data_IF_031471510256
#
_entry.id   IF_031471510256
#
_cell.length_a   1.000
_cell.length_b   1.000
_cell.length_c   1.000
_cell.angle_alpha   90.00
_cell.angle_beta   90.00
_cell.angle_gamma   90.00
#
_symmetry.space_group_name_H-M   'P 1'
#
loop_
_entity.id
_entity.type
_entity.pdbx_description
1 polymer ?
#
# COMPACT_ATOMS: atom_id res chain seq x y z
N UNK A 1 -12.11 21.09 -8.68
CA UNK A 1 -11.25 19.91 -8.29
C UNK A 1 -11.31 19.69 -6.99
N UNK A 2 -12.18 18.40 -6.75
CA UNK A 2 -12.14 17.57 -5.58
C UNK A 2 -10.74 17.49 -5.06
N UNK A 3 -10.25 17.42 -3.86
CA UNK A 3 -9.45 17.15 -2.71
C UNK A 3 -9.13 15.84 -2.76
N UNK A 4 -8.34 15.32 -3.49
CA UNK A 4 -8.67 13.81 -3.90
C UNK A 4 -7.48 13.04 -2.24
N UNK A 5 -8.11 13.83 -1.10
CA UNK A 5 -7.09 13.34 0.43
C UNK A 5 -6.99 11.89 0.46
N UNK A 6 -6.25 11.38 1.13
CA UNK A 6 -6.06 9.68 0.85
C UNK A 6 -6.65 9.36 2.35
N UNK A 7 -7.14 10.01 3.10
CA UNK A 7 -7.78 9.66 3.98
C UNK A 7 -9.15 10.19 4.16
N UNK A 8 -10.14 9.76 4.57
CA UNK A 8 -11.41 10.03 4.40
C UNK A 8 -11.49 11.13 5.71
N UNK A 9 -12.46 11.67 5.55
CA UNK A 9 -12.34 12.61 7.10
C UNK A 9 -12.71 12.25 8.47
N UNK A 10 -13.74 11.66 8.47
CA UNK A 10 -14.40 10.77 9.43
C UNK A 10 -13.16 9.76 9.64
N UNK A 11 -12.52 8.80 8.97
CA UNK A 11 -11.95 7.82 9.14
C UNK A 11 -10.44 8.76 10.01
N UNK A 12 -10.05 9.68 9.43
CA UNK A 12 -8.85 10.67 9.98
C UNK A 12 -9.26 11.25 11.26
N UNK A 13 -10.69 11.46 11.62
CA UNK A 13 -10.58 12.26 12.99
C UNK A 13 -11.15 10.45 13.99
N UNK A 14 -11.50 9.24 13.71
CA UNK A 14 -11.46 8.11 14.47
C UNK A 14 -10.11 7.55 14.39
N UNK A 15 -9.11 7.38 13.07
CA UNK A 15 -7.60 7.27 13.82
C UNK A 15 -7.01 7.96 14.95
N UNK A 16 -7.26 9.30 14.45
CA UNK A 16 -6.65 10.90 15.58
C UNK A 16 -6.98 10.61 16.53
N UNK A 17 -8.40 10.13 17.09
CA UNK A 17 -8.94 9.92 18.83
C UNK A 17 -8.59 8.88 18.98
N UNK A 18 -7.87 7.71 18.64
CA UNK A 18 -7.72 7.09 19.29
C UNK A 18 -5.79 6.86 19.18
N UNK A 19 -5.35 7.82 18.72
CA UNK A 19 -3.90 8.22 18.45
C UNK A 19 -3.36 7.34 17.23
N UNK A 20 -3.65 6.71 16.67
CA UNK A 20 -3.34 5.94 15.35
C UNK A 20 -3.16 7.06 14.12
N UNK A 21 -3.20 8.26 13.92
CA UNK A 21 -2.85 9.35 13.36
C UNK A 21 -1.95 10.43 13.62
N UNK A 22 -1.15 10.90 13.28
CA UNK A 22 -0.66 12.15 13.79
C UNK A 22 0.17 13.20 12.39
N UNK A 23 0.16 14.16 12.36
CA UNK A 23 0.65 15.32 11.55
C UNK A 23 1.99 14.08 11.38
N UNK A 24 2.79 14.48 9.98
CA UNK A 24 3.77 14.26 9.27
C UNK A 24 5.37 15.08 9.56
N UNK A 25 6.01 15.02 8.53
CA UNK A 25 7.29 15.74 8.92
C UNK A 25 7.27 17.06 8.11
N UNK A 26 5.98 17.05 7.09
CA UNK A 26 5.80 18.07 6.21
C UNK A 26 4.31 18.16 6.26
N UNK A 27 3.73 19.50 6.09
CA UNK A 27 2.08 20.27 6.33
C UNK A 27 1.53 19.08 4.91
N UNK A 28 2.26 18.86 4.49
CA UNK A 28 1.48 17.91 3.26
C UNK A 28 1.59 16.41 3.29
N UNK A 29 1.91 15.65 4.56
CA UNK A 29 2.31 14.39 5.19
C UNK A 29 1.50 14.29 6.62
N UNK A 30 1.21 12.69 6.35
CA UNK A 30 0.62 12.10 8.00
C UNK A 30 1.43 11.04 7.94
N UNK A 31 1.62 11.07 9.69
CA UNK A 31 2.30 9.48 10.16
C UNK A 31 0.48 8.87 10.61
N UNK A 32 0.82 7.74 9.87
CA UNK A 32 -0.32 6.56 10.26
C UNK A 32 0.48 5.48 10.54
N UNK A 33 0.00 4.38 11.55
CA UNK A 33 0.05 3.72 12.27
C UNK A 33 0.07 2.50 11.12
N UNK A 34 0.96 1.42 11.47
CA UNK A 34 1.65 0.73 10.00
C UNK A 34 0.16 -0.04 10.07
N UNK A 35 -0.36 -0.76 10.81
CA UNK A 35 -1.26 -1.88 10.98
C UNK A 35 -2.69 -1.34 10.72
N UNK A 36 -3.14 0.32 10.06
CA UNK A 36 -4.28 0.76 9.22
C UNK A 36 -3.96 1.41 8.25
N UNK A 37 -2.92 1.23 7.22
CA UNK A 37 -2.29 1.21 6.04
C UNK A 37 -3.08 0.90 5.02
N UNK A 38 -3.61 -0.52 4.76
CA UNK A 38 -3.87 -1.35 3.85
C UNK A 38 -4.53 -2.34 4.48
N UNK A 39 -5.01 -3.06 3.86
CA UNK A 39 -6.48 -4.60 4.11
C UNK A 39 -5.52 -5.54 5.01
N UNK A 40 -4.39 -5.55 4.49
CA UNK A 40 -3.12 -6.53 4.94
C UNK A 40 -2.38 -6.16 6.15
N UNK A 41 -2.78 -4.85 6.45
CA UNK A 41 -1.03 -4.23 7.24
C UNK A 41 -2.09 -4.79 8.84
N UNK A 42 -2.93 -4.90 9.19
CA UNK A 42 -3.26 -5.75 10.48
C UNK A 42 -2.41 -6.89 10.74
N UNK A 43 -2.67 -7.62 9.99
CA UNK A 43 -2.25 -9.07 9.74
C UNK A 43 -0.11 -9.07 10.03
N UNK A 44 -0.44 -8.22 8.91
CA UNK A 44 1.40 -8.16 8.73
C UNK A 44 2.33 -7.35 9.91
N UNK A 45 1.66 -6.62 10.65
CA UNK A 45 2.41 -5.73 11.74
C UNK A 45 1.43 -5.72 13.16
N UNK A 46 0.88 -7.44 13.04
CA UNK A 46 0.06 -7.24 14.02
C UNK A 46 0.86 -7.04 15.78
N UNK A 47 2.55 -7.91 15.31
CA UNK A 47 3.68 -7.99 16.51
C UNK A 47 3.98 -6.23 16.84
N UNK A 48 3.36 -5.00 16.25
CA UNK A 48 3.27 -3.63 16.89
C UNK A 48 2.36 -3.03 17.75
N UNK A 49 2.29 -2.83 18.67
CA UNK A 49 1.29 -2.36 19.71
C UNK A 49 0.40 -1.32 19.35
N UNK A 50 -0.97 -1.72 19.32
CA UNK A 50 -1.54 -0.24 18.79
C UNK A 50 -1.50 1.28 19.62
N UNK A 51 -0.94 0.61 21.05
CA UNK A 51 -0.95 1.87 21.84
C UNK A 51 0.31 2.42 21.99
N UNK A 52 1.19 2.70 21.23
CA UNK A 52 2.63 3.25 21.24
C UNK A 52 2.31 4.56 20.62
N UNK A 53 2.96 5.62 21.42
CA UNK A 53 2.73 6.95 21.36
C UNK A 53 3.36 7.62 20.29
N UNK A 54 3.12 8.46 19.46
CA UNK A 54 3.37 9.15 18.22
C UNK A 54 4.83 10.08 18.92
N UNK A 55 5.23 10.81 19.81
CA UNK A 55 6.52 10.69 20.48
C UNK A 55 7.59 10.08 20.92
N UNK A 56 7.13 8.55 21.22
CA UNK A 56 7.82 7.46 21.78
C UNK A 56 9.00 7.12 20.87
N UNK A 57 10.08 6.79 20.49
CA UNK A 57 11.35 6.53 20.17
C UNK A 57 10.58 5.22 19.37
N UNK A 58 9.91 4.73 20.06
CA UNK A 58 9.41 3.28 18.91
C UNK A 58 8.14 3.47 17.97
N UNK A 59 7.97 4.73 18.11
CA UNK A 59 6.64 5.48 16.75
C UNK A 59 7.34 5.44 15.36
N UNK A 60 8.79 4.95 15.35
CA UNK A 60 9.68 5.29 13.95
C UNK A 60 9.07 4.14 13.60
N UNK A 61 8.86 3.04 13.98
CA UNK A 61 8.87 1.66 14.16
C UNK A 61 7.28 0.93 13.51
N UNK A 62 6.54 1.88 14.36
CA UNK A 62 5.24 1.91 14.59
C UNK A 62 4.36 2.41 13.04
N UNK A 63 5.17 3.78 13.07
CA UNK A 63 4.06 4.83 12.25
C UNK A 63 4.56 4.51 10.49
N UNK A 64 4.42 4.66 9.73
CA UNK A 64 4.22 4.76 8.41
C UNK A 64 3.88 6.32 8.06
N UNK A 65 5.13 7.20 7.04
CA UNK A 65 4.34 8.34 6.47
C UNK A 65 4.06 8.82 5.03
N UNK A 66 2.82 9.16 4.99
CA UNK A 66 2.15 9.25 3.78
C UNK A 66 1.83 10.30 3.47
N UNK A 67 1.80 10.99 1.95
CA UNK A 67 0.84 12.26 1.64
C UNK A 67 -0.29 12.46 2.27
N UNK A 68 -0.57 13.36 2.45
CA UNK A 68 -1.99 14.07 2.89
C UNK A 68 -3.06 14.11 1.63
N UNK A 69 -2.47 14.60 0.64
CA UNK A 69 -2.94 14.28 -0.69
C UNK A 69 -2.87 13.83 -1.64
N UNK A 70 -3.46 12.90 -2.69
CA UNK A 70 -2.92 12.19 -3.85
C UNK A 70 -2.09 12.18 -4.92
N UNK A 71 -2.80 13.69 -5.01
CA UNK A 71 -1.94 14.41 -6.23
C UNK A 71 -1.31 15.74 -5.36
N UNK A 72 -0.30 15.06 -5.53
CA UNK A 72 0.76 16.11 -4.05
C UNK A 72 2.17 16.44 -4.83
N UNK A 73 2.87 17.53 -4.44
CA UNK A 73 4.35 16.82 -4.41
C UNK A 73 4.67 16.15 -3.48
N UNK A 74 4.42 16.02 -2.51
CA UNK A 74 4.34 14.45 -1.38
C UNK A 74 4.57 13.47 -2.02
N UNK A 75 3.16 13.33 -3.00
CA UNK A 75 3.26 11.91 -3.54
C UNK A 75 4.44 11.73 -4.16
N UNK A 76 5.15 12.97 -5.25
CA UNK A 76 6.34 12.58 -5.88
C UNK A 76 7.28 11.91 -5.07
N UNK A 77 7.69 12.79 -4.08
CA UNK A 77 8.66 12.22 -2.91
C UNK A 77 8.41 10.55 -2.08
N UNK A 78 7.11 10.74 -2.20
CA UNK A 78 6.29 9.09 -1.94
C UNK A 78 7.09 8.04 -2.48
N UNK A 79 6.79 8.27 -3.73
CA UNK A 79 6.70 7.15 -5.04
C UNK A 79 7.79 6.92 -4.89
N UNK A 80 9.00 7.64 -4.93
CA UNK A 80 10.38 7.84 -4.63
C UNK A 80 11.23 8.67 -5.75
N UNK A 81 10.61 9.19 -5.86
CA UNK A 81 11.58 10.73 -6.52
C UNK A 81 12.36 11.49 -5.50
N UNK A 82 13.61 11.62 -5.56
CA UNK A 82 14.40 12.51 -5.12
C UNK A 82 13.31 14.16 -5.26
N UNK A 83 13.93 14.85 -3.76
CA UNK A 83 13.32 16.32 -3.97
C UNK A 83 13.64 17.31 -4.96
N UNK A 84 14.33 17.09 -5.06
CA UNK A 84 14.82 17.78 -6.55
C UNK A 84 13.33 17.70 -7.65
N UNK A 85 13.84 16.28 -7.84
CA UNK A 85 12.62 15.63 -9.26
C UNK A 85 11.11 16.15 -9.24
N UNK A 86 11.05 15.57 -7.56
CA UNK A 86 9.86 15.71 -7.36
C UNK A 86 9.38 17.39 -7.26
N UNK A 87 10.09 18.40 -6.74
CA UNK A 87 9.69 19.69 -6.89
C UNK A 87 9.84 20.07 -8.63
N UNK A 88 10.62 19.60 -9.74
CA UNK A 88 10.61 20.25 -10.97
C UNK A 88 9.71 19.56 -11.51
N UNK A 89 8.97 18.33 -11.23
CA UNK A 89 7.87 17.84 -11.92
C UNK A 89 6.61 18.41 -11.39
N UNK A 90 6.31 18.63 -9.87
CA UNK A 90 5.43 19.08 -9.39
C UNK A 90 5.26 20.93 -10.06
N UNK A 91 6.16 21.53 -10.26
CA UNK A 91 6.29 22.88 -11.30
C UNK A 91 5.47 23.13 -12.00
N UNK A 92 6.04 21.47 -13.18
CA UNK A 92 5.32 20.94 -14.89
C UNK A 92 4.20 20.71 -14.47
N UNK A 93 3.66 20.02 -13.45
CA UNK A 93 2.40 19.57 -13.39
C UNK A 93 1.20 20.86 -12.67
N UNK A 94 2.07 21.82 -11.91
CA UNK A 94 0.92 22.72 -11.92
C UNK A 94 0.99 24.12 -13.01
N UNK A 95 2.08 23.95 -13.32
CA UNK A 95 2.20 25.32 -14.63
C UNK A 95 1.38 24.03 -15.78
N UNK A 96 1.00 23.01 -16.23
CA UNK A 96 0.56 21.78 -17.06
C UNK A 96 -0.91 22.85 -18.01
N UNK A 97 -0.41 22.97 -19.49
CA UNK A 97 -1.43 23.61 -19.69
C UNK A 97 -2.85 23.03 -20.11
N UNK A 98 -3.89 24.24 -20.16
CA UNK A 98 -5.09 23.41 -20.30
C UNK A 98 -5.72 22.58 -21.45
N UNK A 99 -4.85 23.01 -22.67
CA UNK A 99 -4.61 22.40 -23.89
C UNK A 99 -4.28 20.59 -23.76
N UNK A 100 -3.12 20.27 -23.01
CA UNK A 100 -2.59 19.48 -22.90
C UNK A 100 -1.46 19.09 -23.57
N UNK A 101 -0.88 18.13 -23.78
CA UNK A 101 0.55 17.74 -24.08
C UNK A 101 -0.69 17.03 -25.69
N UNK A 102 -0.87 17.81 -27.05
CA UNK A 102 -1.21 17.43 -28.25
C UNK A 102 -2.35 17.56 -28.56
N UNK A 103 -2.71 17.69 -29.56
CA UNK A 103 -4.26 18.11 -30.31
C UNK A 103 -5.24 17.72 -30.28
N UNK A 104 -5.60 16.26 -29.18
CA UNK A 104 -6.34 15.00 -29.20
C UNK A 104 -7.25 14.59 -27.92
N UNK A 105 -7.31 15.85 -27.33
CA UNK A 105 -8.11 15.01 -26.10
C UNK A 105 -8.27 14.33 -24.71
N UNK A 106 -6.61 13.47 -25.20
CA UNK A 106 -6.43 12.72 -24.10
C UNK A 106 -6.07 12.94 -22.43
N UNK A 107 -6.80 13.00 -21.87
CA UNK A 107 -6.14 13.41 -20.21
C UNK A 107 -5.09 12.44 -19.79
N UNK A 108 -4.42 12.97 -20.14
CA UNK A 108 -2.60 12.68 -19.12
C UNK A 108 -3.35 13.02 -17.72
N UNK A 109 -3.40 11.15 -16.94
CA UNK A 109 -3.56 10.70 -15.41
C UNK A 109 -1.63 11.06 -14.85
N UNK A 110 -2.16 12.10 -13.58
CA UNK A 110 -1.18 11.76 -12.87
C UNK A 110 0.30 11.15 -12.76
N UNK A 111 -0.06 9.38 -12.40
CA UNK A 111 0.65 8.61 -12.52
C UNK A 111 1.75 8.38 -14.02
N UNK A 112 0.78 8.68 -15.56
CA UNK A 112 0.99 8.79 -16.62
C UNK A 112 1.71 9.89 -17.25
N UNK A 113 1.72 10.89 -16.25
CA UNK A 113 2.81 12.18 -16.48
C UNK A 113 3.86 11.97 -15.77
N UNK A 114 4.02 11.13 -14.41
CA UNK A 114 5.34 10.86 -14.09
C UNK A 114 6.27 9.92 -14.53
N UNK A 115 5.24 8.88 -15.09
CA UNK A 115 5.91 7.67 -15.83
C UNK A 115 6.50 8.04 -17.16
N UNK A 116 5.70 8.97 -17.49
CA UNK A 116 5.92 9.42 -19.36
C UNK A 116 7.33 10.64 -19.08
N UNK A 117 7.49 11.05 -18.25
CA UNK A 117 8.80 12.00 -17.90
C UNK A 117 9.89 11.43 -18.04
N UNK A 118 10.07 9.84 -17.53
CA UNK A 118 11.21 8.73 -17.46
C UNK A 118 11.44 8.27 -18.83
N UNK A 119 10.15 8.24 -19.88
CA UNK A 119 10.56 7.58 -21.06
C UNK A 119 12.08 7.88 -22.12
N UNK A 120 12.59 9.12 -21.47
CA UNK A 120 13.10 9.53 -22.99
C UNK A 120 14.64 9.24 -22.36
N UNK A 121 14.57 8.80 -21.09
CA UNK A 121 16.33 8.19 -20.76
C UNK A 121 16.92 7.24 -21.26
N UNK A 122 18.28 6.88 -21.50
CA UNK A 122 19.14 5.93 -21.64
C UNK A 122 18.84 4.85 -20.45
N UNK A 123 18.71 3.74 -21.21
CA UNK A 123 18.80 2.27 -20.00
C UNK A 123 19.65 1.67 -20.17
N UNK A 124 19.86 0.99 -18.77
CA UNK A 124 21.05 -0.31 -19.04
C UNK A 124 20.17 -1.23 -18.59
N UNK A 125 20.73 -2.50 -18.44
CA UNK A 125 20.20 -3.57 -17.94
C UNK A 125 21.95 -4.94 -17.54
N UNK A 126 23.03 -3.61 -17.80
CA UNK A 126 24.02 -4.50 -16.92
C UNK A 126 24.18 -5.17 -16.01
N UNK A 127 25.12 -5.84 -15.53
CA UNK A 127 25.69 -5.98 -14.47
C UNK A 127 26.73 -4.68 -13.78
N UNK A 128 26.50 -3.59 -13.74
CA UNK A 128 27.45 -2.55 -13.63
C UNK A 128 26.55 -1.50 -12.24
N UNK A 129 26.96 -1.56 -11.32
CA UNK A 129 26.82 -1.07 -10.22
C UNK A 129 26.99 0.40 -10.40
N UNK A 130 27.50 1.03 -10.89
CA UNK A 130 27.96 2.57 -11.29
C UNK A 130 27.09 3.10 -12.36
N UNK A 131 27.27 2.27 -13.46
CA UNK A 131 26.21 2.24 -14.29
C UNK A 131 24.57 2.79 -14.09
N UNK A 132 23.96 1.76 -13.02
CA UNK A 132 22.68 1.13 -12.77
C UNK A 132 22.79 3.13 -11.87
N UNK A 133 23.54 3.22 -10.87
CA UNK A 133 23.31 3.88 -9.87
C UNK A 133 23.65 5.56 -10.42
N UNK A 134 24.40 6.10 -12.00
CA UNK A 134 24.42 6.87 -12.52
C UNK A 134 22.77 7.05 -13.43
N UNK A 135 22.41 6.08 -13.84
CA UNK A 135 20.83 5.96 -14.48
C UNK A 135 19.78 6.49 -13.95
N UNK A 136 19.78 5.86 -12.48
CA UNK A 136 18.56 6.46 -11.67
C UNK A 136 18.93 7.56 -10.98
N UNK A 137 19.73 8.14 -11.04
CA UNK A 137 19.94 9.22 -10.69
C UNK A 137 19.76 10.21 -11.52
N UNK A 138 20.34 9.61 -13.61
CA UNK A 138 19.32 10.52 -14.29
C UNK A 138 17.94 10.69 -14.02
N UNK A 139 17.32 9.90 -13.53
CA UNK A 139 15.67 9.50 -13.86
C UNK A 139 15.31 10.23 -12.82
N UNK A 140 16.51 10.84 -11.54
CA UNK A 140 15.98 11.90 -10.20
C UNK A 140 16.05 10.95 -9.39
N UNK A 141 15.67 9.37 -8.84
CA UNK A 141 15.20 8.31 -8.14
C UNK A 141 16.13 8.90 -7.01
N UNK A 142 15.31 8.58 -5.92
CA UNK A 142 16.07 9.45 -4.43
C UNK A 142 16.86 8.05 -3.75
N UNK A 143 17.96 8.41 -3.24
CA UNK A 143 19.43 7.54 -2.93
C UNK A 143 18.58 6.28 -2.07
N UNK A 144 17.69 6.22 -1.25
CA UNK A 144 17.27 5.27 -0.62
C UNK A 144 16.02 4.19 -1.07
N UNK A 145 15.67 4.62 -2.31
CA UNK A 145 14.92 3.40 -3.13
C UNK A 145 16.21 3.16 -4.07
N UNK A 146 17.08 3.86 -4.66
CA UNK A 146 18.41 3.36 -5.36
C UNK A 146 18.73 1.86 -4.30
N UNK A 147 19.09 2.29 -2.99
CA UNK A 147 19.31 1.31 -2.24
C UNK A 147 18.98 0.51 -1.89
N UNK A 148 17.36 0.59 -1.87
CA UNK A 148 16.76 -0.61 -2.43
C UNK A 148 16.58 -1.47 -3.50
N UNK A 149 16.36 -1.04 -4.38
CA UNK A 149 17.00 -1.48 -5.92
C UNK A 149 17.86 -1.99 -6.12
N UNK A 150 18.86 -1.82 -5.37
CA UNK A 150 20.21 -2.11 -5.62
C UNK A 150 20.84 -3.00 -4.51
N UNK A 151 19.98 -3.89 -3.53
CA UNK A 151 20.34 -4.41 -2.70
C UNK A 151 20.94 -5.60 -3.25
N UNK A 152 22.13 -6.27 -2.69
CA UNK A 152 22.86 -7.32 -3.59
C UNK A 152 22.04 -8.53 -3.11
N UNK A 153 21.11 -8.55 -1.77
CA UNK A 153 20.23 -9.90 -2.15
C UNK A 153 19.50 -9.95 -2.70
N UNK A 154 18.80 -9.14 -3.44
CA UNK A 154 18.16 -8.99 -4.50
C UNK A 154 18.36 -8.77 -5.85
N UNK A 155 19.81 -8.98 -6.24
CA UNK A 155 20.70 -8.77 -7.31
C UNK A 155 20.17 -9.67 -8.58
N UNK A 156 20.04 -10.73 -8.37
CA UNK A 156 19.35 -11.55 -9.48
C UNK A 156 17.98 -11.40 -10.04
N UNK A 157 16.94 -10.26 -9.17
CA UNK A 157 15.82 -9.93 -9.28
C UNK A 157 16.25 -8.56 -10.42
N UNK A 158 17.31 -7.47 -9.63
CA UNK A 158 17.56 -6.30 -10.37
C UNK A 158 17.67 -7.00 -11.64
N UNK A 159 18.49 -7.53 -12.16
CA UNK A 159 19.28 -7.73 -13.24
C UNK A 159 18.28 -8.67 -14.19
N UNK A 160 16.69 -8.85 -13.46
CA UNK A 160 16.08 -9.52 -14.76
C UNK A 160 15.46 -8.67 -15.46
N UNK A 161 14.79 -7.32 -15.40
CA UNK A 161 14.71 -6.19 -16.25
C UNK A 161 15.68 -4.84 -15.92
N UNK A 162 15.35 -4.11 -16.51
CA UNK A 162 16.37 -3.06 -16.95
C UNK A 162 15.90 -1.93 -15.77
N UNK A 163 17.27 -0.67 -15.89
CA UNK A 163 17.08 0.11 -14.30
C UNK A 163 15.76 1.05 -14.93
N UNK A 164 15.37 1.31 -15.93
CA UNK A 164 14.22 2.08 -16.40
C UNK A 164 13.15 1.17 -15.62
N UNK A 165 12.71 0.28 -16.06
CA UNK A 165 12.17 -0.66 -15.77
C UNK A 165 11.64 -0.70 -14.13
N UNK A 166 12.73 -0.98 -13.61
CA UNK A 166 12.47 -0.99 -12.06
C UNK A 166 12.25 0.49 -10.78
N UNK A 167 12.69 1.68 -12.20
CA UNK A 167 12.10 3.19 -11.48
C UNK A 167 10.59 3.08 -12.16
N UNK A 168 9.89 2.71 -12.45
CA UNK A 168 8.89 2.99 -13.16
C UNK A 168 7.65 1.94 -12.47
N UNK A 169 8.37 0.99 -12.33
CA UNK A 169 7.78 -0.51 -11.51
C UNK A 169 7.52 0.40 -10.27
N UNK A 170 8.51 0.77 -9.63
CA UNK A 170 8.69 1.00 -8.16
C UNK A 170 7.47 1.96 -8.07
N UNK A 171 7.87 2.81 -8.41
CA UNK A 171 6.78 4.14 -8.79
C UNK A 171 4.97 3.87 -8.89
N UNK A 172 4.69 3.17 -9.96
CA UNK A 172 3.40 2.71 -10.24
C UNK A 172 2.93 1.57 -9.19
N UNK A 173 3.70 0.68 -8.18
CA UNK A 173 3.52 -0.06 -6.86
C UNK A 173 3.19 0.63 -5.80
N UNK A 174 3.93 1.73 -5.48
CA UNK A 174 4.05 2.58 -4.43
C UNK A 174 2.82 3.69 -5.01
N UNK A 175 2.29 4.29 -5.75
CA UNK A 175 1.40 4.88 -6.21
C UNK A 175 -0.22 4.50 -5.83
N UNK A 176 -0.17 3.11 -6.65
CA UNK A 176 -0.95 2.06 -6.72
C UNK A 176 -1.19 1.65 -5.05
N UNK A 177 -0.63 1.57 -3.79
CA UNK A 177 -0.10 1.68 -2.54
C UNK A 177 -1.10 2.74 -1.78
N UNK A 178 -1.02 4.14 -2.23
CA UNK A 178 -1.46 5.33 -2.16
C UNK A 178 -3.23 4.74 -2.17
N UNK A 179 -3.83 4.44 -3.36
CA UNK A 179 -5.08 4.26 -3.71
C UNK A 179 -5.79 2.83 -3.19
N UNK A 180 -4.76 2.27 -2.63
CA UNK A 180 -5.27 1.05 -1.82
C UNK A 180 -5.44 1.17 -0.31
N UNK A 181 -5.07 2.39 0.42
CA UNK A 181 -4.98 3.55 1.54
C UNK A 181 -5.98 3.97 1.50
N UNK A 182 -6.44 4.79 0.26
CA UNK A 182 -7.16 5.52 0.11
C UNK A 182 -8.78 4.62 0.09
N UNK A 183 -9.08 3.97 -0.72
CA UNK A 183 -10.01 2.93 -0.90
C UNK A 183 -10.21 2.23 0.54
N UNK A 184 -9.32 1.89 1.15
CA UNK A 184 -9.51 1.36 2.78
C UNK A 184 -10.14 2.66 3.13
N UNK A 185 -9.72 3.56 3.41
CA UNK A 185 -9.77 4.72 4.26
C UNK A 185 -11.68 4.96 4.23
N UNK A 186 -11.75 5.31 2.91
CA UNK A 186 -13.52 5.20 2.43
C UNK A 186 -14.42 4.11 3.14
N UNK A 187 -13.54 3.14 3.18
CA UNK A 187 -14.13 1.92 3.41
C UNK A 187 -14.85 1.78 5.16
N UNK A 188 -13.87 2.22 5.73
CA UNK A 188 -13.74 2.58 7.45
C UNK A 188 -14.66 3.31 7.56
N UNK A 189 -14.55 4.75 6.76
CA UNK A 189 -15.43 5.92 7.08
C UNK A 189 -16.98 5.35 6.76
N UNK A 190 -17.29 4.49 5.59
CA UNK A 190 -18.63 3.69 5.62
C UNK A 190 -19.04 3.32 6.52
N UNK A 191 -17.93 2.21 6.75
CA UNK A 191 -18.55 1.15 8.55
C UNK A 191 -18.77 2.24 9.51
N UNK A 192 -18.14 3.60 9.86
CA UNK A 192 -18.21 4.35 10.55
C UNK A 192 -19.90 5.01 10.92
N UNK A 193 -19.96 5.26 9.46
CA UNK A 193 -21.24 5.74 9.12
C UNK A 193 -22.32 4.80 9.47
N UNK A 194 -21.73 3.96 8.80
CA UNK A 194 -23.26 2.71 9.02
C UNK A 194 -23.63 1.98 11.20
N UNK A 195 -22.38 2.38 11.49
CA UNK A 195 -22.56 2.24 13.00
C UNK A 195 -22.95 3.57 13.54
N UNK A 196 -23.31 4.12 13.42
CA UNK A 196 -23.96 5.46 13.88
C UNK A 196 -25.17 6.08 13.46
N UNK A 197 -25.77 5.19 12.15
CA UNK A 197 -26.96 5.33 11.89
C UNK A 197 -27.65 3.78 12.65
N UNK A 198 -26.77 2.91 13.22
CA UNK A 198 -27.77 1.86 14.05
C UNK A 198 -28.55 2.26 15.42
N UNK A 199 -30.06 2.17 15.21
CA UNK A 199 -30.39 2.33 16.19
C UNK A 199 -29.82 1.89 17.83
N UNK A 200 -29.24 2.67 18.70
CA UNK A 200 -29.53 1.93 19.47
C UNK A 200 -30.44 1.26 20.15
N UNK A 201 -30.56 -0.05 20.28
CA UNK A 201 -31.34 -0.95 20.66
C UNK A 201 -31.48 -0.18 22.15
N UNK A 202 -32.60 0.70 22.84
CA UNK A 202 -33.38 0.79 24.14
C UNK A 202 -33.48 -0.48 24.54
N UNK A 203 -33.20 -0.90 26.00
CA UNK A 203 -33.23 -2.68 26.85
C UNK A 203 -34.86 -2.14 26.99
N UNK A 204 -35.54 -2.72 26.19
CA UNK A 204 -37.24 -2.92 26.47
C UNK A 204 -36.74 -3.96 27.08
N UNK A 205 -37.04 -3.79 29.18
CA UNK A 205 -37.12 -4.47 30.09
C UNK A 205 -39.02 -4.54 30.00
N UNK A 206 -39.38 -5.96 29.78
CA UNK A 206 -41.21 -5.85 30.04
C UNK A 206 -40.83 -7.30 29.98
N UNK A 207 -40.71 -8.39 30.69
CA UNK A 207 -41.79 -8.79 31.99
C UNK A 207 -42.79 -9.20 31.60
N UNK A 208 -42.67 -10.77 31.54
CA UNK A 208 -44.04 -11.61 31.24
C UNK A 208 -43.48 -13.23 31.37
N UNK A 209 -43.82 -13.82 32.02
CA UNK A 209 -43.67 -15.14 32.64
C UNK A 209 -44.96 -16.04 31.97
N UNK A 210 -44.18 -17.30 31.52
CA UNK A 210 -45.32 -18.78 31.68
C UNK A 210 -44.97 -19.54 30.31
N UNK A 211 -45.03 -20.95 30.22
CA UNK A 211 -44.92 -21.99 30.82
C UNK A 211 -44.20 -23.20 29.84
N UNK A 212 -44.05 -24.02 31.14
CA UNK A 212 -43.34 -25.48 30.87
C UNK A 212 -44.46 -25.94 29.64
N UNK A 213 -43.72 -27.08 29.44
CA UNK A 213 -44.23 -28.40 28.52
C UNK A 213 -43.17 -28.81 27.35
N UNK A 214 -42.07 -29.87 27.22
CA UNK A 214 -41.97 -31.27 28.19
C UNK A 214 -41.71 -32.37 26.81
N UNK A 215 -40.38 -33.16 27.79
CA UNK A 215 -39.40 -33.84 27.03
C UNK A 215 -39.87 -34.82 25.45
N UNK A 216 -39.20 -35.37 24.73
CA UNK A 216 -38.85 -36.49 24.21
C UNK A 216 -37.83 -36.27 23.04
N UNK A 217 -36.93 -37.44 23.17
CA UNK A 217 -35.66 -38.05 22.59
C UNK A 217 -36.59 -38.43 20.90
N UNK A 218 -36.17 -38.56 19.89
CA UNK A 218 -35.39 -39.75 19.23
C UNK A 218 -35.10 -39.62 17.70
N UNK A 219 -33.22 -39.19 17.51
CA UNK A 219 -32.90 -39.74 16.30
C UNK A 219 -32.95 -39.43 14.80
N UNK A 220 -31.89 -39.25 14.65
CA UNK A 220 -30.99 -39.77 12.93
C UNK A 220 -31.07 -38.57 11.80
N UNK A 221 -30.31 -38.35 11.73
CA UNK A 221 -29.68 -38.13 10.12
C UNK A 221 -29.90 -36.89 9.19
N UNK A 222 -29.25 -36.22 9.22
CA UNK A 222 -28.01 -36.47 7.75
C UNK A 222 -28.51 -34.80 6.69
N UNK A 223 -27.61 -34.13 6.28
CA UNK A 223 -27.11 -33.40 4.99
C UNK A 223 -27.06 -31.83 5.19
N UNK A 224 -25.72 -31.37 5.28
CA UNK A 224 -25.46 -30.20 4.81
C UNK A 224 -25.47 -29.22 4.53
N UNK A 225 -24.55 -27.96 4.69
CA UNK A 225 -24.67 -26.80 4.57
C UNK A 225 -23.21 -25.86 5.52
N UNK A 226 -22.10 -26.57 5.11
CA UNK A 226 -20.84 -25.73 4.98
C UNK A 226 -20.71 -24.52 4.05
N UNK A 227 -19.80 -23.37 4.65
CA UNK A 227 -19.75 -22.52 3.91
C UNK A 227 -19.04 -21.07 4.06
N UNK A 228 -18.04 -21.32 5.33
CA UNK A 228 -17.16 -21.25 6.21
C UNK A 228 -15.42 -21.43 5.53
N UNK A 229 -14.91 -20.29 4.23
CA UNK A 229 -13.87 -20.41 3.96
C UNK A 229 -12.84 -19.71 4.88
N UNK A 230 -12.28 -19.95 5.75
CA UNK A 230 -11.11 -19.13 6.59
C UNK A 230 -10.02 -19.77 5.25
N UNK A 231 -9.28 -18.88 4.86
CA UNK A 231 -7.99 -19.20 4.02
C UNK A 231 -7.09 -18.27 4.56
N UNK A 232 -6.34 -18.96 5.62
CA UNK A 232 -4.54 -18.72 5.62
C UNK A 232 -4.12 -19.89 6.37
N UNK A 233 -3.11 -20.62 6.03
CA UNK A 233 -2.67 -21.57 7.01
C UNK A 233 -2.36 -22.94 6.66
N UNK A 234 -1.40 -22.52 5.17
CA UNK A 234 -0.74 -23.44 5.05
C UNK A 234 0.64 -22.85 4.32
N UNK A 235 1.40 -22.14 4.66
CA UNK A 235 3.07 -21.76 4.11
C UNK A 235 4.73 -21.49 5.24
N UNK A 236 4.18 -22.62 6.34
CA UNK A 236 5.31 -22.63 6.50
C UNK A 236 5.82 -23.92 6.10
N UNK A 237 6.49 -23.89 5.13
CA UNK A 237 7.55 -24.79 4.60
C UNK A 237 8.67 -24.29 4.02
N UNK A 238 9.64 -24.30 5.41
CA UNK A 238 11.15 -23.89 5.47
C UNK A 238 11.60 -24.32 4.14
N UNK A 239 12.46 -23.23 3.27
CA UNK A 239 13.53 -24.09 2.07
C UNK A 239 14.98 -23.91 3.28
N UNK A 240 15.14 -24.58 2.90
CA UNK A 240 16.43 -25.14 3.44
C UNK A 240 17.84 -23.97 2.85
N UNK A 241 18.25 -23.07 3.71
CA UNK A 241 19.54 -22.38 3.22
C UNK A 241 18.82 -20.46 3.64
N UNK A 242 18.21 -20.39 4.10
CA UNK A 242 18.18 -18.59 4.46
C UNK A 242 18.52 -18.52 5.87
N UNK A 243 19.44 -18.38 6.10
CA UNK A 243 19.87 -17.83 7.69
C UNK A 243 19.17 -16.98 8.34
N UNK A 244 18.86 -17.01 9.48
CA UNK A 244 17.83 -15.66 10.42
C UNK A 244 18.75 -14.82 10.40
N UNK A 245 19.69 -14.65 10.38
CA UNK A 245 21.04 -13.45 11.39
C UNK A 245 20.99 -12.60 9.80
N UNK A 246 20.35 -13.03 8.80
CA UNK A 246 20.98 -11.61 7.41
C UNK A 246 19.83 -10.25 7.65
N UNK A 247 19.25 -9.99 8.60
CA UNK A 247 18.52 -8.16 8.31
C UNK A 247 18.75 -7.43 9.55
N UNK A 248 20.05 -7.36 9.55
CA UNK A 248 21.04 -5.94 9.84
C UNK A 248 21.48 -4.62 9.92
N UNK A 249 20.95 -4.74 8.13
CA UNK A 249 22.07 -3.65 7.50
C UNK A 249 21.32 -2.21 7.95
N UNK A 250 21.54 -1.33 8.08
CA UNK A 250 21.07 -0.19 7.83
C UNK A 250 20.33 -0.04 6.72
N UNK A 251 20.76 -0.11 5.47
CA UNK A 251 19.93 -0.05 4.64
C UNK A 251 18.59 -0.75 4.15
N UNK A 252 18.59 -1.98 4.80
CA UNK A 252 17.52 -3.13 5.16
C UNK A 252 16.62 -2.51 5.87
N UNK A 253 16.97 -1.53 7.25
CA UNK A 253 16.08 -1.11 7.73
C UNK A 253 15.65 0.54 8.00
N UNK A 254 16.69 1.20 6.72
CA UNK A 254 15.91 2.37 6.01
C UNK A 254 14.72 1.85 5.02
N UNK A 255 15.08 0.76 4.38
CA UNK A 255 13.93 0.17 3.09
C UNK A 255 12.63 -0.33 3.85
N UNK A 256 12.46 -0.60 5.10
CA UNK A 256 11.53 -1.48 6.33
C UNK A 256 10.84 -0.59 6.33
N UNK A 257 11.13 0.99 6.45
CA UNK A 257 10.48 1.81 7.16
C UNK A 257 10.16 2.49 5.89
N UNK A 258 10.44 2.40 5.02
CA UNK A 258 9.40 2.66 3.51
C UNK A 258 8.53 2.33 3.70
N UNK A 259 6.74 3.11 3.74
CA UNK A 259 5.35 2.39 3.73
C UNK A 259 5.53 2.14 2.26
N UNK A 260 5.51 0.84 1.95
CA UNK A 260 5.40 -0.63 0.82
C UNK A 260 6.57 -1.00 0.21
N UNK A 261 7.46 -1.19 1.33
CA UNK A 261 8.62 -2.06 1.33
C UNK A 261 8.46 -3.47 1.27
N UNK A 262 7.19 -3.83 2.07
CA UNK A 262 6.87 -5.60 1.99
C UNK A 262 5.85 -5.84 0.47
N UNK A 263 5.46 -4.58 0.12
CA UNK A 263 4.80 -4.68 -1.51
C UNK A 263 5.93 -4.31 -2.30
N UNK A 264 6.96 -3.88 -2.73
CA UNK A 264 7.80 -4.31 -3.31
C UNK A 264 8.48 -5.71 -3.35
N UNK A 265 8.77 -6.02 -2.35
CA UNK A 265 9.17 -7.49 -2.15
C UNK A 265 8.19 -8.44 -2.58
N UNK A 266 6.70 -8.21 -2.20
CA UNK A 266 5.73 -9.51 -2.16
C UNK A 266 5.54 -9.24 -3.22
N UNK A 267 5.61 -8.08 -4.26
CA UNK A 267 4.85 -7.66 -5.78
C UNK A 267 6.14 -8.52 -6.49
N UNK A 268 7.55 -8.40 -6.36
CA UNK A 268 8.39 -8.62 -6.95
C UNK A 268 8.84 -10.34 -7.04
N UNK A 269 8.79 -10.92 -5.89
CA UNK A 269 8.19 -12.47 -5.21
C UNK A 269 6.92 -13.22 -6.09
N UNK A 270 5.90 -12.29 -6.24
CA UNK A 270 4.42 -12.92 -6.63
C UNK A 270 4.58 -12.71 -8.59
N UNK A 271 5.45 -11.53 -8.92
CA UNK A 271 5.61 -11.69 -9.96
C UNK A 271 6.52 -12.83 -10.43
N UNK A 272 7.13 -13.08 -9.63
CA UNK A 272 7.88 -14.79 -9.85
C UNK A 272 7.10 -15.95 -10.21
N UNK A 273 6.39 -16.24 -9.13
CA UNK A 273 5.29 -17.42 -9.14
C UNK A 273 4.41 -17.44 -10.39
N UNK A 274 3.79 -15.91 -10.81
CA UNK A 274 3.18 -16.08 -12.04
C UNK A 274 3.99 -16.37 -13.56
N UNK A 275 5.07 -15.87 -13.37
CA UNK A 275 6.26 -15.80 -14.34
C UNK A 275 6.61 -17.62 -15.07
N UNK A 276 6.58 -18.31 -13.89
CA UNK A 276 6.37 -19.84 -14.55
C UNK A 276 5.68 -20.45 -15.44
N UNK A 277 4.07 -19.88 -14.92
CA UNK A 277 2.73 -20.94 -15.92
C UNK A 277 1.91 -19.80 -16.78
N UNK A 278 1.86 -18.97 -17.65
CA UNK A 278 1.25 -18.45 -18.29
C UNK A 278 0.97 -16.67 -18.39
N UNK A 279 1.21 -16.10 -19.28
CA UNK A 279 0.46 -14.90 -19.91
C UNK A 279 -0.82 -14.57 -18.80
N UNK A 280 -1.07 -13.66 -18.25
CA UNK A 280 -1.93 -13.04 -17.74
C UNK A 280 -2.66 -11.81 -17.35
N UNK A 281 -2.82 -10.93 -18.42
CA UNK A 281 -3.93 -9.82 -18.57
C UNK A 281 -5.20 -11.00 -19.14
N UNK A 282 -6.42 -11.03 -18.57
CA UNK A 282 -7.00 -9.83 -18.02
C UNK A 282 -8.29 -10.45 -16.63
N UNK A 283 -8.12 -9.46 -16.30
CA UNK A 283 -10.00 -9.54 -15.09
C UNK A 283 -10.57 -8.36 -15.69
N UNK A 284 -11.06 -8.56 -16.54
CA UNK A 284 -12.44 -7.91 -16.82
C UNK A 284 -13.51 -8.15 -17.87
N UNK A 285 -14.33 -9.28 -17.79
CA UNK A 285 -15.25 -9.87 -18.51
C UNK A 285 -16.58 -10.61 -17.27
N UNK A 286 -17.58 -9.71 -17.12
CA UNK A 286 -18.85 -9.69 -17.25
C UNK A 286 -20.17 -9.13 -16.83
N UNK A 287 -20.74 -8.32 -17.48
CA UNK A 287 -22.62 -8.45 -18.00
C UNK A 287 -22.35 -8.69 -19.39
N UNK A 288 -23.40 -10.09 -19.45
CA UNK A 288 -23.61 -10.33 -20.60
C UNK A 288 -25.18 -9.92 -20.49
N UNK A 289 -25.93 -9.53 -21.83
CA UNK A 289 -26.94 -9.41 -22.62
C UNK A 289 -27.67 -8.12 -22.22
#
# INVERSE_FOLDING_TARGET
MSESTILAPLDVANLASHGLLGPGRTTGSLRIHKRRLNASSDEEHHHIPLNISLESPAARDAFATIPAVLISRETLVYVGLSEAKATELWDQWINWPASGPGDGGLQVTFIDFITGTLQNQVNTAEDDDLQWRARLNACGIAVNVQDAIMDPHFKYLRLSESCLFWAKDTIEMRYAGLKDIQRLSCQREMELRRAASRPSGDPVEHGGVGRQGGQNLTDSSSLTGQGHRSISGLQQQSTPGVGADIWGSASAIAARNAPGHIVLFKGLDQGRIAGLSTRMVPWFASRSF
#
